data_IF_629732696577
#
_entry.id   IF_629732696577
#
_cell.length_a   1.000
_cell.length_b   1.000
_cell.length_c   1.000
_cell.angle_alpha   90.00
_cell.angle_beta   90.00
_cell.angle_gamma   90.00
#
_symmetry.space_group_name_H-M   'P 1'
#
loop_
_entity.id
_entity.type
_entity.pdbx_description
1 polymer ?
#
# COMPACT_ATOMS: atom_id res chain seq x y z
N UNK A 1 16.19 2.28 -2.30
CA UNK A 1 16.74 1.37 -1.62
C UNK A 1 17.63 0.43 -2.40
N UNK A 2 19.28 0.09 -1.80
CA UNK A 2 19.88 -0.58 -3.01
C UNK A 2 20.17 -2.08 -2.50
N UNK A 3 20.43 -2.56 -3.74
CA UNK A 3 19.98 -3.86 -3.98
C UNK A 3 21.97 -4.71 -3.73
N UNK A 4 22.50 -5.09 -2.98
CA UNK A 4 23.73 -5.33 -3.09
C UNK A 4 23.57 -6.81 -4.32
N UNK A 5 24.82 -6.87 -5.17
CA UNK A 5 24.91 -8.20 -6.20
C UNK A 5 24.81 -9.30 -5.86
N UNK A 6 25.18 -9.33 -4.24
CA UNK A 6 24.94 -10.93 -3.55
C UNK A 6 23.40 -11.09 -3.18
N UNK A 7 22.77 -10.22 -3.08
CA UNK A 7 21.27 -10.53 -2.57
C UNK A 7 20.23 -10.30 -4.51
N UNK A 8 19.30 -11.05 -4.11
CA UNK A 8 18.46 -11.34 -5.19
C UNK A 8 16.76 -11.10 -5.01
N UNK A 9 16.60 -10.38 -3.40
CA UNK A 9 15.23 -10.56 -2.51
C UNK A 9 15.86 -9.08 -2.07
N UNK A 10 14.70 -8.19 -1.54
CA UNK A 10 14.67 -7.20 -0.90
C UNK A 10 13.03 -7.54 -0.07
N UNK A 11 12.68 -7.31 1.03
CA UNK A 11 11.23 -7.22 1.71
C UNK A 11 11.27 -5.62 2.11
N UNK A 12 10.31 -5.34 1.50
CA UNK A 12 9.51 -4.28 1.17
C UNK A 12 8.35 -4.18 2.20
N UNK A 13 7.89 -3.03 3.08
CA UNK A 13 7.13 -2.64 3.77
C UNK A 13 6.26 -1.85 2.83
N UNK A 14 4.95 -1.83 2.16
CA UNK A 14 3.78 -2.18 1.43
C UNK A 14 2.72 -1.86 1.74
N UNK A 15 1.82 -0.58 1.40
CA UNK A 15 0.24 -0.37 1.72
C UNK A 15 -0.69 -1.41 1.15
N UNK A 16 -1.31 -2.19 2.08
CA UNK A 16 -2.29 -2.93 1.88
C UNK A 16 -3.48 -2.24 0.80
N UNK A 17 -4.00 -3.45 -0.07
CA UNK A 17 -5.05 -3.09 -1.38
C UNK A 17 -4.76 -1.68 -2.34
N UNK A 18 -3.65 -1.69 -2.66
CA UNK A 18 -2.58 -0.70 -3.14
C UNK A 18 -2.07 -1.13 -4.64
N UNK A 19 -1.52 -0.39 -5.42
CA UNK A 19 -1.71 -0.80 -6.67
C UNK A 19 -0.29 -0.36 -7.08
N UNK A 20 0.99 -1.25 -7.05
CA UNK A 20 2.48 -0.87 -7.58
C UNK A 20 3.42 -1.53 -8.62
N UNK A 21 3.91 -0.66 -8.98
CA UNK A 21 5.16 -1.10 -10.67
C UNK A 21 5.88 -0.59 -9.62
N UNK A 22 6.95 -1.41 -10.23
CA UNK A 22 8.50 -1.52 -10.36
C UNK A 22 9.45 -1.35 -11.47
N UNK A 23 10.62 -0.52 -11.03
CA UNK A 23 11.46 -0.24 -11.92
C UNK A 23 12.86 -0.56 -11.35
N UNK A 24 13.54 -1.20 -12.26
CA UNK A 24 15.50 -1.68 -12.22
C UNK A 24 16.43 -0.45 -12.50
N UNK A 25 17.06 0.20 -11.80
CA UNK A 25 18.49 0.88 -12.28
C UNK A 25 19.39 0.23 -11.62
N UNK A 26 20.70 -0.73 -12.80
CA UNK A 26 21.58 -0.91 -12.08
C UNK A 26 22.53 -0.19 -12.57
N UNK A 27 24.10 -0.26 -11.15
CA UNK A 27 24.89 0.42 -10.93
C UNK A 27 26.45 0.02 -11.11
N UNK A 28 27.24 0.30 -11.81
CA UNK A 28 28.45 0.05 -11.91
C UNK A 28 29.59 0.95 -11.73
N UNK A 29 30.31 0.56 -11.91
CA UNK A 29 32.11 1.59 -11.59
C UNK A 29 31.41 2.93 -12.31
N UNK A 30 31.01 2.83 -13.40
CA UNK A 30 30.90 4.14 -14.61
C UNK A 30 29.81 5.18 -13.82
N UNK A 31 28.56 4.72 -13.69
CA UNK A 31 27.51 5.16 -13.11
C UNK A 31 26.29 4.14 -12.81
N UNK A 32 25.29 4.72 -13.39
CA UNK A 32 23.82 4.35 -13.14
C UNK A 32 23.28 3.82 -14.30
N UNK A 33 22.86 2.87 -14.97
CA UNK A 33 21.64 2.24 -15.86
C UNK A 33 20.80 3.03 -16.39
N UNK A 34 20.22 3.41 -17.32
CA UNK A 34 18.56 4.21 -16.96
C UNK A 34 17.49 2.44 -16.91
N UNK A 35 16.65 3.53 -16.49
CA UNK A 35 15.46 2.44 -15.98
C UNK A 35 15.11 1.56 -16.66
N UNK A 36 14.93 0.46 -16.27
CA UNK A 36 14.20 -0.60 -16.97
C UNK A 36 12.57 -0.12 -17.10
N UNK A 37 11.82 -0.48 -17.77
CA UNK A 37 10.27 -1.09 -18.16
C UNK A 37 9.91 -0.78 -16.72
N UNK A 38 8.11 -0.68 -16.79
CA UNK A 38 7.79 -1.15 -15.88
C UNK A 38 7.41 -2.49 -15.36
N UNK A 39 7.14 -2.54 -14.54
CA UNK A 39 6.71 -4.49 -14.24
C UNK A 39 5.36 -4.35 -14.33
N UNK A 40 5.31 -5.58 -15.05
CA UNK A 40 3.93 -6.25 -15.98
C UNK A 40 3.24 -7.51 -15.27
N UNK A 41 2.43 -7.82 -14.88
CA UNK A 41 1.56 -6.87 -14.70
C UNK A 41 1.33 -5.69 -13.76
N UNK A 42 0.25 -5.16 -13.39
CA UNK A 42 0.53 -4.32 -11.63
C UNK A 42 0.14 -5.46 -10.75
N UNK A 43 1.32 -4.91 -9.28
CA UNK A 43 1.28 -5.57 -8.97
C UNK A 43 0.11 -4.91 -7.65
N UNK A 44 -0.94 -5.63 -7.14
CA UNK A 44 -1.66 -5.28 -6.31
C UNK A 44 -1.79 -6.18 -4.86
N UNK A 45 -1.42 -5.36 -4.07
CA UNK A 45 -1.45 -5.53 -2.45
C UNK A 45 -2.58 -6.76 -1.70
N UNK A 46 -2.35 -7.54 -1.39
CA UNK A 46 -3.60 -8.25 -0.62
C UNK A 46 -4.59 -7.28 0.68
N UNK A 47 -5.42 -7.30 0.63
CA UNK A 47 -6.45 -6.48 1.75
C UNK A 47 -6.17 -6.36 2.96
N UNK A 48 -5.97 -5.99 3.86
CA UNK A 48 -6.32 -6.09 5.19
C UNK A 48 -6.46 -5.01 6.32
N UNK A 49 -7.19 -5.66 7.61
CA UNK A 49 -7.97 -4.56 8.26
C UNK A 49 -7.48 -3.21 8.39
N UNK A 50 -8.65 -2.53 8.69
CA UNK A 50 -8.77 -1.33 8.40
C UNK A 50 -7.43 -0.47 9.53
N UNK A 51 -6.52 0.11 9.70
CA UNK A 51 -5.46 0.63 10.70
C UNK A 51 -6.03 1.28 11.46
N UNK A 52 -7.56 2.03 11.53
CA UNK A 52 -7.97 3.54 11.93
C UNK A 52 -9.53 3.10 12.51
N UNK A 53 -9.65 3.20 13.97
CA UNK A 53 -11.02 3.38 13.84
C UNK A 53 -12.30 3.88 12.86
N UNK A 54 -13.33 3.72 12.56
CA UNK A 54 -14.47 4.78 12.03
C UNK A 54 -14.50 5.70 12.97
N UNK A 55 -14.70 7.51 11.98
CA UNK A 55 -14.45 8.51 13.01
C UNK A 55 -15.98 9.57 12.51
N UNK A 56 -15.99 10.13 13.53
CA UNK A 56 -17.20 11.24 13.54
C UNK A 56 -18.64 9.90 14.39
N UNK A 57 -18.74 8.88 14.90
CA UNK A 57 -19.62 8.16 15.54
C UNK A 57 -20.60 9.15 16.12
N UNK A 58 -21.54 8.94 16.04
CA UNK A 58 -22.62 9.32 16.53
C UNK A 58 -24.06 8.12 16.18
N UNK A 59 -24.56 8.89 17.21
CA UNK A 59 -26.63 7.67 17.70
C UNK A 59 -27.18 8.94 17.48
N UNK A 60 -28.24 8.95 17.21
CA UNK A 60 -29.57 9.54 17.27
C UNK A 60 -30.26 8.92 17.79
N UNK A 61 -31.57 9.09 18.12
CA UNK A 61 -33.12 8.49 18.60
C UNK A 61 -34.23 9.26 18.63
N UNK A 62 -34.89 9.09 17.22
CA UNK A 62 -35.88 10.27 17.15
C UNK A 62 -37.58 9.61 17.53
N UNK A 63 -37.26 8.34 17.66
CA UNK A 63 -38.81 7.19 18.27
C UNK A 63 -38.28 6.03 19.33
N UNK A 64 -39.22 5.89 20.16
CA UNK A 64 -38.73 4.68 21.00
C UNK A 64 -38.70 2.99 20.60
N UNK A 65 -37.84 2.66 20.78
CA UNK A 65 -36.97 1.56 20.46
C UNK A 65 -35.96 1.80 19.07
N UNK A 66 -35.87 2.76 18.71
CA UNK A 66 -34.98 3.12 17.47
C UNK A 66 -33.91 3.41 18.00
N UNK A 67 -32.54 3.05 17.27
CA UNK A 67 -30.86 3.43 17.80
C UNK A 67 -30.44 3.68 16.22
N UNK A 68 -30.33 4.80 16.12
CA UNK A 68 -29.33 4.84 14.76
C UNK A 68 -28.18 5.30 15.20
N UNK A 69 -27.30 4.65 14.31
CA UNK A 69 -25.90 4.79 14.19
C UNK A 69 -24.78 5.50 13.17
N UNK A 70 -24.37 6.27 13.29
CA UNK A 70 -23.72 6.94 11.69
C UNK A 70 -22.45 6.92 12.36
N UNK A 71 -21.97 6.84 11.53
CA UNK A 71 -20.34 7.11 11.27
C UNK A 71 -19.46 7.92 9.56
N UNK A 72 -18.20 8.17 9.96
CA UNK A 72 -17.54 8.59 8.49
C UNK A 72 -16.31 7.83 7.66
#
# INVERSE_FOLDING_TARGET
THIPSSQNDLSASLSCWANYTFRVIAYNRIGASDASPISEPLCTTRTCRPKTNPEGVKSSTAQSALLLIEWE
#
